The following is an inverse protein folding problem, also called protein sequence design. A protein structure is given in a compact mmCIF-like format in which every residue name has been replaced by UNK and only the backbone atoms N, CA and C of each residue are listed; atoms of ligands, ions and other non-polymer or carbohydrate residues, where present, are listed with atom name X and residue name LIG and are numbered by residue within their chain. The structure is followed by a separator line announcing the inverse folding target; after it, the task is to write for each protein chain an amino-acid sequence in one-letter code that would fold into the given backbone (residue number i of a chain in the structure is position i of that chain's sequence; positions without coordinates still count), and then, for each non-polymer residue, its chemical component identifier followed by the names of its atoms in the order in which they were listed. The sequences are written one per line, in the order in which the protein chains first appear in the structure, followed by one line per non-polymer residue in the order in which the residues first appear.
data_IF_608015607195
#
_entry.id   IF_608015607195
#
_cell.length_a   1.000
_cell.length_b   1.000
_cell.length_c   1.000
_cell.angle_alpha   90.00
_cell.angle_beta   90.00
_cell.angle_gamma   90.00
#
_symmetry.space_group_name_H-M   'P 1'
#
loop_
_entity.id
_entity.type
_entity.pdbx_description
1 polymer ?
#
# COMPACT_ATOMS: atom_id res chain seq x y z
N UNK A 1 -17.81 11.82 -19.87
CA UNK A 1 -18.20 10.41 -20.16
C UNK A 1 -16.93 9.53 -19.00
N UNK A 2 -17.37 9.14 -17.91
CA UNK A 2 -17.08 7.85 -17.37
C UNK A 2 -17.16 6.46 -17.40
N UNK A 3 -15.47 6.44 -18.49
CA UNK A 3 -15.60 5.08 -18.88
C UNK A 3 -14.99 4.61 -17.34
N UNK A 4 -15.52 3.61 -16.49
CA UNK A 4 -15.37 2.92 -15.43
C UNK A 4 -14.01 2.52 -15.50
N UNK A 5 -12.97 2.95 -14.55
CA UNK A 5 -11.48 2.60 -14.84
C UNK A 5 -11.28 1.01 -14.24
N UNK A 6 -12.66 0.59 -13.57
CA UNK A 6 -12.49 -0.77 -13.24
C UNK A 6 -12.35 -1.61 -14.43
N UNK A 7 -13.14 -1.35 -15.62
CA UNK A 7 -12.74 -2.01 -17.17
C UNK A 7 -11.88 -2.12 -17.67
N UNK A 8 -11.04 -0.92 -17.55
CA UNK A 8 -9.60 -0.79 -18.16
C UNK A 8 -8.65 -1.49 -17.11
N UNK A 9 -8.46 -1.94 -16.03
CA UNK A 9 -7.93 -2.46 -14.81
C UNK A 9 -8.02 -3.87 -14.92
N UNK A 10 -9.54 -4.27 -15.07
CA UNK A 10 -10.11 -5.60 -14.68
C UNK A 10 -9.25 -6.78 -15.63
N UNK A 11 -8.36 -6.71 -16.61
CA UNK A 11 -8.16 -7.53 -17.27
C UNK A 11 -6.83 -7.32 -17.81
N UNK A 12 -5.75 -6.41 -17.22
CA UNK A 12 -4.69 -5.60 -17.91
C UNK A 12 -3.43 -6.40 -17.00
N UNK A 13 -2.37 -7.33 -17.99
CA UNK A 13 -0.78 -7.39 -16.96
C UNK A 13 -0.70 -6.00 -16.83
N UNK A 14 0.02 -5.70 -16.17
CA UNK A 14 0.84 -4.50 -15.82
C UNK A 14 1.32 -3.35 -17.35
N UNK A 15 0.49 -3.39 -18.16
CA UNK A 15 1.11 -2.44 -19.34
C UNK A 15 1.04 -1.14 -18.82
N UNK A 16 1.92 -0.57 -19.58
CA UNK A 16 2.05 1.36 -19.87
C UNK A 16 0.69 2.02 -19.67
N UNK A 17 -0.56 1.33 -20.34
CA UNK A 17 -1.54 2.10 -20.82
C UNK A 17 -2.29 2.01 -19.49
N UNK A 18 -2.33 1.55 -18.78
CA UNK A 18 -3.23 1.72 -17.62
C UNK A 18 -2.36 2.99 -16.27
N UNK A 19 -0.90 2.85 -16.08
CA UNK A 19 0.07 4.12 -15.69
C UNK A 19 -0.22 5.05 -16.06
N UNK A 20 -0.47 4.99 -18.16
CA UNK A 20 -0.17 6.06 -18.43
C UNK A 20 -1.70 7.25 -18.24
N UNK A 21 -2.73 6.01 -18.17
CA UNK A 21 -4.19 6.83 -18.42
C UNK A 21 -4.37 7.15 -16.88
N UNK A 22 -3.86 6.92 -15.73
CA UNK A 22 -3.12 6.87 -14.50
C UNK A 22 -2.51 8.50 -14.10
N UNK A 23 -1.66 8.62 -14.93
CA UNK A 23 -0.90 9.81 -15.07
C UNK A 23 -2.27 11.29 -15.30
N UNK A 24 -3.09 11.21 -15.73
CA UNK A 24 -3.79 12.51 -16.12
C UNK A 24 -4.65 12.57 -14.41
N UNK A 25 -4.60 11.99 -13.29
CA UNK A 25 -5.53 12.27 -12.23
C UNK A 25 -4.30 12.71 -11.42
N UNK A 26 -5.18 13.63 -10.66
CA UNK A 26 -4.88 14.26 -9.30
C UNK A 26 -4.12 13.11 -8.25
N UNK A 27 -2.53 14.08 -7.43
CA UNK A 27 -2.04 12.72 -6.09
C UNK A 27 -3.02 12.36 -5.52
N UNK A 28 -3.88 12.72 -5.11
CA UNK A 28 -5.40 12.22 -4.38
C UNK A 28 -5.79 10.77 -4.91
N UNK A 29 -6.44 11.11 -6.15
CA UNK A 29 -7.05 10.14 -7.25
C UNK A 29 -6.24 9.21 -7.35
N UNK A 30 -4.73 9.59 -7.86
CA UNK A 30 -4.36 8.15 -8.13
C UNK A 30 -3.67 7.48 -7.00
N UNK A 31 -3.43 7.86 -5.74
CA UNK A 31 -3.52 7.26 -4.43
C UNK A 31 -4.77 6.45 -4.10
N UNK A 32 -5.84 6.88 -4.54
CA UNK A 32 -7.21 6.04 -4.09
C UNK A 32 -7.28 4.88 -5.10
N UNK A 33 -6.82 5.30 -6.40
CA UNK A 33 -7.18 4.03 -7.78
C UNK A 33 -6.06 2.60 -7.69
N UNK A 34 -4.62 3.54 -6.92
CA UNK A 34 -3.45 2.17 -6.46
C UNK A 34 -4.50 1.65 -4.98
N UNK A 35 -4.76 1.78 -3.96
CA UNK A 35 -5.61 1.75 -3.30
C UNK A 35 -6.55 0.85 -3.56
N UNK A 36 -7.65 1.23 -4.09
CA UNK A 36 -8.63 0.14 -4.63
C UNK A 36 -8.19 -1.24 -5.70
N UNK A 37 -7.18 -0.46 -5.80
CA UNK A 37 -7.06 -1.39 -7.29
C UNK A 37 -6.01 -2.84 -6.75
N UNK A 38 -4.85 -2.35 -5.55
CA UNK A 38 -4.61 -3.63 -5.18
C UNK A 38 -5.20 -4.36 -4.34
N UNK A 39 -6.10 -3.53 -3.59
CA UNK A 39 -7.51 -3.79 -2.50
C UNK A 39 -8.15 -5.06 -3.21
N UNK A 40 -8.69 -5.43 -4.73
CA UNK A 40 -8.68 -6.12 -5.06
C UNK A 40 -8.19 -7.51 -5.29
N UNK A 41 -7.10 -8.00 -5.09
CA UNK A 41 -6.38 -8.77 -4.68
C UNK A 41 -6.86 -9.68 -3.59
N UNK A 42 -7.07 -11.03 -3.60
CA UNK A 42 -6.99 -11.85 -2.55
C UNK A 42 -6.23 -11.55 -1.37
N UNK A 43 -6.57 -11.24 -0.30
CA UNK A 43 -5.47 -11.37 0.90
C UNK A 43 -5.62 -12.91 1.76
N UNK A 44 -4.62 -13.62 1.53
CA UNK A 44 -3.68 -14.92 2.09
C UNK A 44 -3.06 -14.90 2.77
N UNK A 45 -2.80 -15.38 4.20
CA UNK A 45 -1.70 -15.27 4.67
C UNK A 45 -0.06 -16.58 4.22
N UNK A 46 1.04 -15.72 3.99
CA UNK A 46 1.72 -16.59 3.38
C UNK A 46 1.80 -18.20 3.92
N UNK A 47 1.10 -18.19 5.05
CA UNK A 47 1.54 -19.87 5.22
C UNK A 47 0.26 -20.32 4.49
N UNK A 48 -0.37 -19.95 4.09
CA UNK A 48 -1.71 -20.56 3.28
C UNK A 48 -1.17 -20.62 1.65
N UNK A 49 -0.84 -19.51 1.65
CA UNK A 49 -0.06 -19.17 0.11
C UNK A 49 0.88 -19.45 -0.20
N UNK A 50 2.01 -19.67 -0.02
CA UNK A 50 3.62 -19.92 0.12
C UNK A 50 3.76 -21.19 0.65
N UNK A 51 3.40 -21.52 2.13
CA UNK A 51 4.35 -22.85 3.08
C UNK A 51 4.95 -22.05 3.87
N UNK A 52 5.16 -21.12 4.01
CA UNK A 52 6.05 -20.23 4.52
C UNK A 52 5.47 -19.17 5.40
N UNK A 53 6.27 -18.54 6.51
CA UNK A 53 5.84 -18.03 7.72
C UNK A 53 5.51 -16.39 7.41
N UNK A 54 6.44 -16.31 6.86
CA UNK A 54 6.94 -14.73 6.00
C UNK A 54 7.63 -15.20 4.63
N UNK A 55 6.94 -14.24 3.23
CA UNK A 55 7.60 -14.23 2.15
C UNK A 55 7.26 -12.89 1.66
N UNK A 56 8.27 -12.00 1.68
CA UNK A 56 7.84 -11.20 0.49
C UNK A 56 8.09 -11.23 -0.96
N UNK A 57 6.96 -10.93 -1.69
CA UNK A 57 6.08 -11.41 -2.17
C UNK A 57 6.99 -10.27 -3.90
N UNK A 58 7.70 -10.35 -4.60
CA UNK A 58 7.22 -9.59 -5.75
C UNK A 58 6.30 -9.07 -6.55
N UNK A 59 5.72 -8.11 -6.70
CA UNK A 59 4.59 -7.11 -7.64
C UNK A 59 4.00 -8.66 -8.67
N UNK A 60 5.09 -9.07 -9.11
CA UNK A 60 4.38 -10.08 -10.31
C UNK A 60 3.31 -11.21 -9.80
N UNK A 61 4.32 -11.79 -8.56
CA UNK A 61 3.73 -12.75 -8.00
C UNK A 61 2.46 -12.31 -7.14
N UNK A 62 2.61 -11.23 -6.37
CA UNK A 62 1.32 -10.46 -5.54
C UNK A 62 0.11 -10.56 -6.16
N UNK A 63 0.51 -9.82 -7.82
CA UNK A 63 -0.72 -10.04 -8.63
C UNK A 63 -1.02 -10.87 -9.22
N UNK A 64 -0.79 -12.43 -9.44
CA UNK A 64 -0.75 -13.79 -9.70
C UNK A 64 -1.76 -14.35 -8.42
N UNK A 65 -1.55 -13.90 -7.49
CA UNK A 65 -1.33 -15.04 -6.42
C UNK A 65 -2.41 -14.33 -5.33
N UNK A 66 -2.14 -13.02 -4.90
CA UNK A 66 -2.70 -12.24 -4.25
C UNK A 66 -1.50 -12.51 -2.97
N UNK A 67 -1.72 -12.11 -1.81
CA UNK A 67 -0.35 -12.15 -0.30
C UNK A 67 -1.46 -11.36 0.83
N UNK A 68 -0.41 -11.30 2.09
CA UNK A 68 -0.38 -10.76 2.98
C UNK A 68 -0.52 -8.78 3.45
N UNK A 69 0.12 -8.65 4.34
CA UNK A 69 -0.11 -7.25 4.43
C UNK A 69 1.03 -6.39 3.87
N UNK A 70 2.06 -6.59 4.08
CA UNK A 70 3.53 -6.01 3.81
C UNK A 70 3.48 -6.12 1.93
N UNK A 71 3.08 -6.96 1.36
CA UNK A 71 3.05 -7.98 -0.14
C UNK A 71 2.07 -6.28 -0.68
N UNK A 72 0.86 -6.07 0.19
CA UNK A 72 0.23 -4.95 -0.52
C UNK A 72 0.42 -3.75 -0.13
N UNK A 73 1.34 -3.51 1.16
CA UNK A 73 2.12 -2.24 0.67
C UNK A 73 3.32 -2.02 -0.06
N UNK A 74 3.82 -3.41 -0.75
CA UNK A 74 5.06 -2.98 -1.43
C UNK A 74 4.71 -3.24 -3.01
N UNK A 75 2.92 -3.40 -2.89
CA UNK A 75 2.61 -3.14 -4.62
C UNK A 75 2.37 -1.86 -4.82
N UNK A 76 1.44 -1.42 -3.89
CA UNK A 76 0.90 -0.26 -3.90
C UNK A 76 2.41 1.10 -3.83
N UNK A 77 3.06 0.59 -2.83
CA UNK A 77 4.48 2.03 -3.03
C UNK A 77 5.08 1.73 -4.83
N UNK A 78 5.42 0.61 -5.04
CA UNK A 78 5.61 0.23 -6.53
C UNK A 78 4.56 0.76 -7.74
N UNK A 79 3.62 0.55 -7.65
CA UNK A 79 2.16 1.61 -8.22
C UNK A 79 3.21 2.51 -8.28
N UNK A 80 2.95 3.27 -6.97
CA UNK A 80 2.71 4.41 -7.04
C UNK A 80 4.03 5.27 -7.55
N UNK A 81 5.45 4.75 -7.29
CA UNK A 81 6.68 4.77 -7.92
C UNK A 81 6.58 5.27 -9.43
N UNK A 82 5.80 4.00 -10.12
CA UNK A 82 5.65 4.05 -11.75
C UNK A 82 4.94 5.60 -12.33
N UNK A 83 3.90 5.92 -10.75
CA UNK A 83 3.05 6.85 -11.06
C UNK A 83 3.92 8.10 -10.86
N UNK A 84 5.29 8.40 -10.65
CA UNK A 84 6.12 9.75 -10.56
C UNK A 84 5.58 9.73 -8.77
N UNK A 85 5.20 8.67 -7.93
CA UNK A 85 5.75 9.72 -6.60
C UNK A 85 7.18 8.87 -6.10
N UNK A 86 7.71 10.78 -6.19
CA UNK A 86 8.69 10.05 -5.44
C UNK A 86 9.32 9.68 -4.34
N UNK A 87 9.89 8.34 -4.13
CA UNK A 87 10.46 7.36 -3.40
C UNK A 87 10.59 7.83 -1.57
N UNK A 88 10.93 8.99 -1.62
CA UNK A 88 10.77 9.48 -0.33
C UNK A 88 10.02 10.46 0.19
N UNK A 89 9.41 10.52 -0.60
CA UNK A 89 7.75 11.08 -0.02
C UNK A 89 6.54 9.45 0.84
N UNK A 90 7.23 8.41 0.39
CA UNK A 90 6.80 7.06 0.68
C UNK A 90 7.27 6.37 1.58
N UNK A 91 6.84 5.58 2.37
CA UNK A 91 7.54 4.80 3.45
C UNK A 91 6.35 3.61 3.48
N UNK A 92 6.73 2.34 3.74
CA UNK A 92 6.28 1.20 4.39
C UNK A 92 6.28 1.33 5.30
N UNK A 93 5.36 0.94 6.35
CA UNK A 93 5.36 1.20 8.05
C UNK A 93 5.10 -0.65 8.51
N UNK A 94 5.73 -0.54 9.12
CA UNK A 94 5.41 -1.80 9.99
C UNK A 94 4.64 -1.40 11.13
N UNK A 95 3.71 -1.87 11.64
CA UNK A 95 2.95 -1.65 12.96
C UNK A 95 2.15 -2.63 13.75
N UNK A 96 1.79 -2.43 14.97
CA UNK A 96 0.69 -3.00 15.91
C UNK A 96 -0.91 -2.50 15.81
N UNK A 97 -1.40 -3.45 14.80
CA UNK A 97 -3.03 -3.19 14.98
C UNK A 97 -3.44 -3.75 16.58
N UNK A 98 -3.79 -2.51 17.12
CA UNK A 98 -3.93 -2.75 18.97
C UNK A 98 -5.28 -3.57 19.09
N UNK A 99 -6.16 -3.29 17.89
CA UNK A 99 -7.43 -3.73 18.00
C UNK A 99 -7.66 -5.21 17.35
N UNK A 100 -6.82 -5.29 16.68
CA UNK A 100 -6.76 -6.96 16.21
C UNK A 100 -5.64 -7.66 17.07
N UNK A 101 -4.54 -7.07 17.71
CA UNK A 101 -3.38 -7.69 18.58
C UNK A 101 -2.59 -8.28 17.31
N UNK A 102 -2.18 -7.83 16.74
CA UNK A 102 -1.15 -8.53 15.72
C UNK A 102 -0.82 -7.78 14.59
N UNK A 103 0.31 -7.72 14.24
CA UNK A 103 1.87 -7.10 13.49
C UNK A 103 1.28 -6.81 12.56
N UNK A 104 1.28 -5.80 11.55
CA UNK A 104 0.24 -5.18 10.24
C UNK A 104 1.39 -4.66 9.48
N UNK A 105 1.12 -3.91 8.22
CA UNK A 105 1.96 -3.42 7.26
C UNK A 105 0.94 -2.67 6.46
N UNK A 106 1.70 -1.26 6.26
CA UNK A 106 0.96 -0.27 5.66
C UNK A 106 1.76 0.36 4.96
N UNK A 107 1.37 0.89 3.57
CA UNK A 107 1.88 2.56 3.22
C UNK A 107 1.79 4.19 3.53
N UNK A 108 2.86 4.62 3.86
CA UNK A 108 2.07 5.72 3.86
C UNK A 108 2.95 6.90 3.25
N UNK A 109 2.03 8.10 2.36
CA UNK A 109 2.51 8.83 1.40
C UNK A 109 1.84 10.29 1.71
N UNK A 110 3.52 11.11 2.13
CA UNK A 110 3.29 12.41 2.48
C UNK A 110 3.14 13.14 1.11
N UNK A 111 1.67 14.00 0.94
CA UNK A 111 1.13 14.67 -0.02
C UNK A 111 1.13 16.22 0.56
N UNK A 112 1.56 17.06 -0.12
CA UNK A 112 1.09 18.10 0.72
C UNK A 112 1.15 18.94 2.04
N UNK A 113 2.02 18.08 2.81
CA UNK A 113 2.65 18.22 4.21
C UNK A 113 1.66 16.97 5.31
N UNK A 114 0.93 16.51 4.76
CA UNK A 114 -0.25 15.21 4.95
C UNK A 114 0.42 14.10 4.63
N UNK A 115 0.72 13.43 5.63
CA UNK A 115 0.53 11.49 5.57
C UNK A 115 -0.36 11.50 5.52
N UNK A 116 -1.01 10.38 4.33
CA UNK A 116 -2.01 9.71 3.90
C UNK A 116 -1.86 8.01 4.19
N UNK A 117 -3.10 7.36 4.51
CA UNK A 117 -2.33 6.04 4.73
C UNK A 117 -3.24 5.19 3.68
N UNK A 118 -2.42 4.53 3.33
CA UNK A 118 -2.70 3.12 2.45
C UNK A 118 -2.99 1.34 3.07
N UNK A 119 -4.13 1.38 2.75
CA UNK A 119 -4.01 0.10 3.60
C UNK A 119 -5.13 -1.00 2.78
N UNK A 120 -4.22 -2.21 3.09
CA UNK A 120 -5.26 -3.76 2.87
C UNK A 120 -6.22 -3.86 3.84
N UNK A 121 -7.15 -3.30 4.65
CA UNK A 121 -7.93 -3.72 5.92
C UNK A 121 -8.64 -2.13 5.92
N UNK A 122 -8.25 -1.10 5.68
CA UNK A 122 -9.38 -0.01 5.24
C UNK A 122 -9.29 0.57 3.81
N UNK A 123 -10.67 0.73 3.20
CA UNK A 123 -11.17 0.53 2.14
C UNK A 123 -10.33 2.07 1.73
N UNK A 124 -10.84 3.04 1.89
CA UNK A 124 -10.38 4.77 2.17
C UNK A 124 -8.73 5.02 2.48
N UNK A 125 -8.38 5.62 1.48
CA UNK A 125 -7.07 6.91 1.87
C UNK A 125 -7.14 7.17 2.78
N UNK A 126 -6.82 7.73 3.87
CA UNK A 126 -7.20 8.47 5.12
C UNK A 126 -6.13 9.05 5.34
N UNK A 127 -6.32 10.25 6.32
CA UNK A 127 -4.88 10.35 7.07
C UNK A 127 -4.45 9.81 8.43
N UNK A 128 -3.10 9.42 8.04
CA UNK A 128 -2.86 8.70 9.23
C UNK A 128 -2.82 9.01 10.48
N UNK A 129 -3.20 10.09 10.82
CA UNK A 129 -4.07 10.63 12.38
C UNK A 129 -5.19 9.90 12.84
N UNK A 130 -5.87 9.59 11.55
CA UNK A 130 -6.98 8.75 12.17
C UNK A 130 -6.92 7.31 12.39
N UNK A 131 -6.16 6.83 11.91
CA UNK A 131 -5.90 5.23 11.95
C UNK A 131 -5.25 5.37 13.98
N UNK A 132 -6.16 5.84 14.58
CA UNK A 132 -5.50 5.62 15.97
C UNK A 132 -5.44 4.41 16.86
N UNK A 133 -5.61 3.47 16.01
CA UNK A 133 -5.41 1.95 16.82
C UNK A 133 -4.30 1.25 16.18
N UNK A 134 -3.32 2.01 15.11
CA UNK A 134 -2.23 1.67 14.60
C UNK A 134 -1.19 2.13 15.51
N UNK A 135 -0.55 1.39 15.95
CA UNK A 135 0.91 1.96 16.66
C UNK A 135 1.90 1.41 15.82
N UNK A 136 2.77 2.18 15.02
CA UNK A 136 4.22 2.02 14.71
C UNK A 136 5.19 1.62 15.17
N UNK A 137 5.83 0.89 14.59
CA UNK A 137 7.19 0.14 15.23
C UNK A 137 8.36 0.75 14.10
N UNK A 138 8.15 0.75 13.00
CA UNK A 138 9.49 0.95 12.47
C UNK A 138 8.69 1.57 10.86
N UNK A 139 9.59 2.20 10.45
CA UNK A 139 9.03 2.21 9.02
C UNK A 139 10.34 2.36 7.99
N UNK A 140 10.33 2.21 6.24
CA UNK A 140 10.90 2.24 5.30
C UNK A 140 10.81 3.28 4.71
N UNK A 141 11.65 3.80 4.16
CA UNK A 141 11.70 5.06 3.21
C UNK A 141 13.01 5.03 2.22
N UNK A 142 13.02 4.37 0.92
CA UNK A 142 14.08 4.33 0.52
C UNK A 142 15.29 3.56 0.99
N UNK A 143 16.26 4.15 0.77
CA UNK A 143 17.43 3.49 2.04
C UNK A 143 17.05 3.31 3.13
N UNK A 144 16.39 3.92 3.85
CA UNK A 144 16.52 4.70 5.08
C UNK A 144 15.17 3.57 5.89
N UNK A 145 16.04 2.99 7.37
CA UNK A 145 14.92 2.45 8.22
C UNK A 145 14.28 3.69 9.50
N UNK A 146 13.63 3.76 10.32
CA UNK A 146 13.00 4.33 11.20
C UNK A 146 12.81 3.39 12.11
N UNK A 147 12.88 3.94 13.01
CA UNK A 147 12.32 3.00 14.39
C UNK A 147 11.23 4.18 15.23
N UNK A 148 10.10 3.84 15.46
CA UNK A 148 9.33 4.71 16.35
C UNK A 148 9.59 4.38 17.57
N UNK A 149 9.10 5.10 18.39
CA UNK A 149 9.83 4.92 20.34
C UNK A 149 8.31 5.65 20.40
N UNK A 150 7.73 5.06 21.30
CA UNK A 150 7.06 5.70 21.99
C UNK A 150 7.12 6.81 22.82
N UNK A 151 6.75 8.30 22.84
CA UNK A 151 7.06 8.39 24.01
C UNK A 151 7.61 8.13 25.59
N UNK A 152 8.48 8.86 26.07
CA UNK A 152 8.69 8.27 27.45
C UNK A 152 7.52 9.00 28.45
N UNK A 153 6.52 8.23 28.81
CA UNK A 153 5.72 8.23 29.83
C UNK A 153 6.20 8.72 31.12
#
# INVERSE_FOLDING_TARGET
MSKSLAATVSKANYGSDVLDALGAFSPAERMRLVNDFANRMPYIEDIDNYGLRDYWADTATFFKNGSDCEDFAIAKFKLLEKLDFHPARMRIVLLLDEQRNRQHAVLTVNSNGQAWMLDSLIRDVVPHETATHYRPTVSLSGPRLYLHVPPKT
#
